data_IF_588523824930
#
_entry.id   IF_588523824930
#
_cell.length_a   1.000
_cell.length_b   1.000
_cell.length_c   1.000
_cell.angle_alpha   90.00
_cell.angle_beta   90.00
_cell.angle_gamma   90.00
#
_symmetry.space_group_name_H-M   'P 1'
#
loop_
_entity.id
_entity.type
_entity.pdbx_description
1 polymer ?
#
# COMPACT_ATOMS: atom_id res chain seq x y z
N UNK A 1 30.47 -31.23 11.01
CA UNK A 1 29.02 -30.26 10.98
C UNK A 1 28.25 -30.48 10.64
N UNK A 2 26.99 -30.47 11.27
CA UNK A 2 25.64 -30.80 10.28
C UNK A 2 24.35 -30.55 11.44
N UNK A 3 24.28 -29.22 11.78
CA UNK A 3 22.64 -28.68 12.33
C UNK A 3 21.95 -29.07 11.70
N UNK A 4 20.79 -30.35 11.97
CA UNK A 4 19.25 -30.10 11.02
C UNK A 4 18.97 -29.05 11.46
N UNK A 5 18.77 -28.68 10.74
CA UNK A 5 17.50 -27.32 10.48
C UNK A 5 15.81 -27.96 10.13
N UNK A 6 15.17 -27.05 10.97
CA UNK A 6 13.60 -27.69 10.89
C UNK A 6 13.07 -27.02 9.87
N UNK A 7 12.32 -26.99 8.74
CA UNK A 7 12.05 -26.00 7.86
C UNK A 7 10.14 -25.87 7.87
N UNK A 8 9.70 -24.73 8.14
CA UNK A 8 8.17 -24.34 8.20
C UNK A 8 7.72 -24.53 6.42
N UNK A 9 6.50 -25.09 6.23
CA UNK A 9 5.78 -24.88 4.62
C UNK A 9 4.95 -23.35 5.56
N UNK A 10 5.05 -22.24 4.05
CA UNK A 10 4.37 -21.22 4.10
C UNK A 10 3.22 -21.21 3.13
N UNK A 11 2.01 -20.82 3.04
CA UNK A 11 1.42 -21.20 2.17
C UNK A 11 0.85 -19.83 2.09
N UNK A 12 1.02 -19.43 0.61
CA UNK A 12 0.35 -17.59 0.19
C UNK A 12 -0.95 -17.95 -0.94
N UNK A 13 -1.95 -17.07 -0.15
CA UNK A 13 -3.29 -16.63 -0.93
C UNK A 13 -3.39 -15.55 -1.24
N UNK A 14 -3.88 -15.89 -2.32
CA UNK A 14 -4.25 -14.12 -2.94
C UNK A 14 -5.71 -13.29 -2.27
N UNK A 15 -5.69 -12.59 -1.56
CA UNK A 15 -6.73 -11.95 -1.11
C UNK A 15 -7.48 -10.74 -1.43
N UNK A 16 -8.38 -10.19 -1.53
CA UNK A 16 -8.65 -9.09 -1.68
C UNK A 16 -9.18 -7.95 -0.42
N UNK A 17 -8.48 -6.84 -0.24
CA UNK A 17 -8.51 -6.25 1.04
C UNK A 17 -10.07 -5.06 0.82
N UNK A 18 -11.26 -5.39 1.69
CA UNK A 18 -12.68 -5.08 1.53
C UNK A 18 -12.64 -3.64 1.93
N UNK A 19 -12.47 -3.55 3.09
CA UNK A 19 -12.62 -2.99 4.14
C UNK A 19 -12.08 -2.39 5.59
N UNK A 20 -12.39 -1.50 6.26
CA UNK A 20 -11.53 -1.70 7.78
C UNK A 20 -12.64 -1.96 8.77
N UNK A 21 -12.41 -3.08 9.69
CA UNK A 21 -12.80 -2.90 11.00
C UNK A 21 -12.70 -2.31 12.23
N UNK A 22 -12.72 -1.42 12.77
CA UNK A 22 -11.96 -0.97 14.02
C UNK A 22 -10.35 -0.32 13.04
N UNK A 23 -9.48 -1.03 13.94
CA UNK A 23 -8.30 -1.28 13.39
C UNK A 23 -7.61 -2.16 12.37
N UNK A 24 -8.73 -3.59 12.49
CA UNK A 24 -8.18 -4.41 11.29
C UNK A 24 -8.77 -4.14 9.99
N UNK A 25 -8.05 -5.29 9.15
CA UNK A 25 -8.22 -5.51 8.04
C UNK A 25 -9.14 -6.07 7.15
N UNK A 26 -10.02 -5.90 7.40
CA UNK A 26 -10.96 -6.99 6.36
C UNK A 26 -10.56 -7.94 5.10
N UNK A 27 -10.35 -8.98 4.39
CA UNK A 27 -9.53 -9.56 3.43
C UNK A 27 -10.08 -11.16 3.38
N UNK A 28 -11.05 -11.01 1.88
CA UNK A 28 -11.77 -12.07 1.30
C UNK A 28 -10.84 -12.87 0.57
N UNK A 29 -10.50 -13.93 0.74
CA UNK A 29 -9.69 -15.21 -0.04
C UNK A 29 -10.08 -14.89 -1.56
N UNK A 30 -9.45 -14.83 -2.71
CA UNK A 30 -9.97 -15.31 -4.04
C UNK A 30 -10.47 -16.61 -4.52
N UNK A 31 -9.98 -17.57 -4.15
CA UNK A 31 -10.70 -19.00 -4.17
C UNK A 31 -11.74 -19.57 -3.41
N UNK A 32 -11.48 -19.07 -1.63
CA UNK A 32 -13.18 -19.57 -1.22
C UNK A 32 -13.87 -19.08 -0.96
N UNK A 33 -13.80 -17.59 -1.15
CA UNK A 33 -14.37 -16.24 -0.22
C UNK A 33 -14.49 -16.16 1.09
N UNK A 34 -13.47 -16.90 1.81
CA UNK A 34 -13.66 -16.80 3.32
C UNK A 34 -13.18 -15.58 3.57
N UNK A 35 -13.63 -14.60 4.52
CA UNK A 35 -12.91 -13.59 5.00
C UNK A 35 -12.42 -13.71 6.27
N UNK A 36 -11.31 -12.56 6.28
CA UNK A 36 -10.79 -12.83 7.75
C UNK A 36 -10.14 -11.27 8.01
N UNK A 37 -9.93 -11.05 9.87
CA UNK A 37 -9.74 -10.16 9.75
C UNK A 37 -8.07 -10.08 10.02
N UNK A 38 -7.26 -9.49 9.70
CA UNK A 38 -6.04 -9.30 9.58
C UNK A 38 -5.55 -7.65 10.71
N UNK A 39 -4.52 -8.04 11.72
CA UNK A 39 -4.25 -7.38 12.56
C UNK A 39 -3.31 -6.25 11.48
N UNK A 40 -3.45 -5.21 12.05
CA UNK A 40 -2.24 -3.61 11.42
C UNK A 40 -0.86 -4.45 11.53
N UNK A 41 -0.22 -4.87 12.56
CA UNK A 41 1.22 -5.28 12.35
C UNK A 41 1.70 -6.66 11.26
N UNK A 42 0.32 -7.17 10.58
CA UNK A 42 0.97 -8.08 9.64
C UNK A 42 0.68 -7.73 8.14
N UNK A 43 -0.13 -6.81 8.76
CA UNK A 43 -0.13 -6.20 7.47
C UNK A 43 1.00 -5.11 6.84
N UNK A 44 1.70 -4.68 8.01
CA UNK A 44 2.44 -3.42 8.06
C UNK A 44 2.95 -2.14 7.37
N UNK A 45 3.26 -0.93 7.38
CA UNK A 45 3.46 -0.07 7.15
C UNK A 45 2.59 0.46 5.06
N UNK A 46 3.11 -0.10 4.77
CA UNK A 46 2.50 0.22 3.07
C UNK A 46 0.48 -0.28 2.97
N UNK A 47 0.38 -0.88 4.52
CA UNK A 47 -0.55 -0.96 4.34
C UNK A 47 -1.83 0.53 4.53
N UNK A 48 -1.44 1.89 4.90
CA UNK A 48 -1.75 2.94 4.44
C UNK A 48 -1.87 3.56 2.77
N UNK A 49 -1.33 2.92 1.72
CA UNK A 49 -1.98 3.19 0.27
C UNK A 49 -2.77 1.91 -0.26
N UNK A 50 -3.53 1.22 0.59
CA UNK A 50 -4.79 0.58 0.01
C UNK A 50 -5.64 1.22 -0.37
N UNK A 51 -6.19 0.93 -1.18
CA UNK A 51 -7.36 1.24 -1.16
C UNK A 51 -8.57 -0.34 -1.14
N UNK A 52 -10.45 -0.35 -0.91
CA UNK A 52 -10.73 -1.24 -1.12
C UNK A 52 -10.97 -2.00 -2.62
N UNK A 53 -10.79 -2.96 -2.87
CA UNK A 53 -10.79 -4.08 -3.75
C UNK A 53 -9.07 -3.92 -4.36
N UNK A 54 -8.59 -3.50 -2.95
CA UNK A 54 -6.82 -3.68 -3.82
C UNK A 54 -6.68 -5.36 -3.32
N UNK A 55 -6.28 -6.17 -4.44
CA UNK A 55 -5.25 -7.36 -3.85
C UNK A 55 -3.85 -7.41 -3.53
N UNK A 56 -3.82 -8.13 -2.36
CA UNK A 56 -3.02 -8.44 -1.24
C UNK A 56 -2.50 -10.12 -1.35
N UNK A 57 -1.12 -10.58 -0.67
CA UNK A 57 -0.95 -11.73 -0.60
C UNK A 57 -0.47 -11.97 0.74
N UNK A 58 -1.26 -13.17 1.78
CA UNK A 58 -1.45 -13.55 2.52
C UNK A 58 -0.90 -14.68 2.95
N UNK A 59 1.01 -14.85 3.79
CA UNK A 59 1.46 -15.90 4.05
C UNK A 59 1.12 -16.50 5.40
N UNK A 60 0.74 -17.77 5.02
CA UNK A 60 0.16 -18.31 6.56
C UNK A 60 0.87 -19.48 6.65
N UNK A 61 1.06 -19.91 7.95
CA UNK A 61 1.93 -21.13 8.54
C UNK A 61 0.63 -21.95 9.19
N UNK A 62 0.10 -23.21 8.67
CA UNK A 62 -0.30 -24.13 9.96
C UNK A 62 -1.97 -23.18 10.00
N UNK A 63 -2.14 -22.43 9.37
CA UNK A 63 -3.67 -21.56 9.05
C UNK A 63 -3.39 -20.30 9.59
N UNK A 64 -2.55 -20.28 10.47
CA UNK A 64 -2.16 -18.84 11.30
C UNK A 64 -1.20 -17.51 10.13
N UNK A 65 -2.10 -16.82 9.93
CA UNK A 65 -1.55 -15.61 8.91
C UNK A 65 -0.49 -14.91 9.67
N UNK A 66 0.83 -14.76 8.74
CA UNK A 66 2.33 -14.16 9.14
C UNK A 66 2.38 -12.68 9.00
N UNK A 67 2.13 -12.43 7.88
CA UNK A 67 2.63 -11.45 7.27
C UNK A 67 1.57 -11.24 5.67
N UNK A 68 1.21 -10.24 5.51
CA UNK A 68 0.72 -9.27 4.48
C UNK A 68 1.64 -8.89 3.00
N UNK A 69 2.00 -9.40 2.30
CA UNK A 69 2.72 -8.31 0.92
C UNK A 69 1.37 -7.89 -0.13
N UNK A 70 2.01 -6.33 -0.02
CA UNK A 70 1.51 -5.65 -0.96
C UNK A 70 1.69 -5.18 -2.55
N UNK A 71 1.33 -4.77 -3.43
CA UNK A 71 1.45 -4.47 -4.52
C UNK A 71 2.74 -3.35 -4.25
N UNK A 72 3.98 -4.34 -5.07
CA UNK A 72 5.05 -3.02 -5.13
C UNK A 72 4.97 -1.29 -5.31
N UNK A 73 3.36 -1.15 -6.40
CA UNK A 73 3.42 -0.18 -6.49
C UNK A 73 1.59 0.15 -6.61
N UNK A 74 1.11 1.33 -6.72
CA UNK A 74 -0.22 1.56 -6.28
C UNK A 74 -0.34 2.64 -7.05
N UNK A 75 -1.65 3.07 -7.94
CA UNK A 75 -2.21 4.44 -8.44
C UNK A 75 -3.09 4.87 -7.69
N UNK A 76 -2.62 6.07 -7.23
CA UNK A 76 -3.62 6.55 -6.08
C UNK A 76 -3.57 8.25 -6.41
N UNK A 77 -5.26 8.80 -6.34
CA UNK A 77 -5.43 10.03 -6.47
C UNK A 77 -4.95 11.06 -5.87
N UNK A 78 -4.39 12.05 -6.10
CA UNK A 78 -4.12 13.16 -5.05
C UNK A 78 -5.24 14.41 -4.26
N UNK A 79 -5.60 13.88 -3.27
CA UNK A 79 -6.94 14.26 -2.67
C UNK A 79 -6.64 16.12 -2.41
N UNK A 80 -5.64 16.45 -1.59
CA UNK A 80 -5.47 17.39 -1.39
C UNK A 80 -4.17 17.54 -2.04
N UNK A 81 -3.62 18.97 -2.31
CA UNK A 81 -1.96 19.07 -2.12
C UNK A 81 -2.09 20.71 -2.26
N UNK A 82 -1.03 21.79 -1.74
CA UNK A 82 -0.79 23.26 -2.20
C UNK A 82 -0.65 23.71 -3.57
N UNK A 83 -1.19 24.65 -3.82
CA UNK A 83 -0.50 25.29 -5.61
C UNK A 83 0.91 24.91 -5.25
N UNK A 84 1.64 25.02 -6.20
CA UNK A 84 3.25 24.56 -6.66
C UNK A 84 3.87 26.60 -6.53
N UNK A 85 4.66 26.66 -5.68
CA UNK A 85 5.13 28.45 -5.99
C UNK A 85 5.89 28.72 -6.89
N UNK A 86 5.60 28.97 -7.76
CA UNK A 86 5.79 29.46 -9.10
C UNK A 86 7.19 30.44 -9.41
N UNK A 87 8.22 30.71 -7.80
CA UNK A 87 9.41 30.96 -7.74
C UNK A 87 10.07 30.34 -7.70
N UNK A 88 9.91 29.08 -7.27
CA UNK A 88 11.37 28.00 -7.08
C UNK A 88 11.23 26.40 -7.78
N UNK A 89 11.63 27.68 -9.30
CA UNK A 89 11.50 26.28 -10.37
C UNK A 89 13.28 25.93 -10.74
N UNK A 90 14.15 26.30 -9.69
CA UNK A 90 15.39 26.27 -9.59
C UNK A 90 15.68 24.98 -8.95
N UNK A 91 15.35 24.57 -8.31
CA UNK A 91 16.01 23.58 -7.08
C UNK A 91 15.38 22.47 -7.10
N UNK A 92 14.23 22.25 -7.74
CA UNK A 92 13.69 21.15 -7.92
C UNK A 92 12.58 20.14 -6.69
N UNK A 93 12.31 21.46 -5.97
CA UNK A 93 11.73 21.11 -4.71
C UNK A 93 10.47 19.66 -4.61
N UNK A 94 10.41 19.71 -3.37
CA UNK A 94 9.06 18.42 -3.26
C UNK A 94 7.80 19.58 -2.72
N UNK A 95 6.73 18.64 -2.55
CA UNK A 95 5.46 19.36 -1.57
C UNK A 95 5.06 18.50 -1.43
N UNK A 96 4.04 18.33 0.05
CA UNK A 96 2.99 17.53 0.38
C UNK A 96 2.08 17.29 -0.21
N UNK A 97 1.35 15.95 -0.10
CA UNK A 97 0.02 15.80 -0.46
C UNK A 97 -0.49 14.78 -0.25
N UNK A 98 -1.64 15.04 0.16
CA UNK A 98 -2.57 14.00 0.88
C UNK A 98 -3.09 13.08 -0.15
N UNK A 99 -3.16 11.61 -0.16
CA UNK A 99 -3.50 10.73 -1.24
C UNK A 99 -5.28 10.53 -0.65
N UNK A 100 -5.90 10.22 -1.80
CA UNK A 100 -7.16 9.42 -1.41
C UNK A 100 -7.08 8.68 0.05
N UNK A 101 -6.34 7.34 0.18
CA UNK A 101 -6.20 6.87 1.13
C UNK A 101 -5.88 7.80 2.77
N UNK A 102 -5.41 9.07 2.59
CA UNK A 102 -4.90 9.41 3.60
C UNK A 102 -3.40 9.47 3.82
N UNK A 103 -2.76 8.87 3.05
CA UNK A 103 -1.75 8.87 3.35
C UNK A 103 -0.95 10.30 2.52
N UNK A 104 0.23 10.50 3.39
CA UNK A 104 0.57 11.45 3.17
C UNK A 104 2.25 11.37 2.40
N UNK A 105 2.85 11.82 1.32
CA UNK A 105 3.59 11.82 0.37
C UNK A 105 4.56 13.09 0.08
N UNK A 106 5.47 13.13 -0.08
CA UNK A 106 6.20 14.17 -1.13
C UNK A 106 6.20 14.08 -2.42
N UNK A 107 5.70 15.08 -3.20
CA UNK A 107 5.43 15.08 -4.68
C UNK A 107 6.04 15.90 -5.31
N UNK A 108 6.39 16.60 -6.58
CA UNK A 108 6.85 17.47 -7.37
C UNK A 108 6.24 18.05 -7.38
N UNK A 109 6.55 19.40 -7.56
CA UNK A 109 5.59 21.18 -7.98
C UNK A 109 4.65 21.54 -8.41
N UNK A 110 4.47 20.66 -9.79
CA UNK A 110 3.85 20.74 -10.62
C UNK A 110 2.67 19.77 -10.46
N UNK A 111 2.28 18.36 -9.44
CA UNK A 111 1.72 17.83 -9.21
C UNK A 111 0.35 18.79 -8.71
N UNK A 112 -1.03 18.24 -8.76
CA UNK A 112 -1.90 18.82 -8.61
C UNK A 112 -3.15 18.14 -7.62
N UNK A 113 -3.93 18.72 -7.49
CA UNK A 113 -5.36 17.83 -6.51
C UNK A 113 -6.11 17.40 -7.81
N UNK A 114 -6.55 16.07 -7.66
CA UNK A 114 -7.39 15.79 -8.99
C UNK A 114 -6.59 14.20 -9.91
N UNK A 115 -5.00 14.89 -9.68
CA UNK A 115 -3.86 13.97 -10.92
C UNK A 115 -3.71 12.48 -9.85
N UNK A 116 -3.33 11.63 -10.88
CA UNK A 116 -3.43 10.04 -10.12
C UNK A 116 -1.88 9.83 -10.17
N UNK A 117 -1.10 9.43 -9.22
CA UNK A 117 -0.23 9.24 -9.31
C UNK A 117 0.50 7.93 -9.06
N UNK A 118 1.71 7.44 -9.48
CA UNK A 118 1.62 5.84 -9.38
C UNK A 118 2.86 5.77 -8.08
N UNK A 119 3.07 5.47 -6.84
CA UNK A 119 3.52 5.61 -5.56
C UNK A 119 4.19 4.29 -5.18
N UNK A 120 5.65 4.13 -5.06
CA UNK A 120 6.33 3.06 -4.29
C UNK A 120 5.46 2.59 -3.11
N UNK A 121 4.99 1.14 -2.84
CA UNK A 121 4.57 1.18 -1.46
C UNK A 121 5.31 1.03 -0.48
N UNK A 122 6.89 0.25 -0.51
CA UNK A 122 7.25 0.50 0.51
C UNK A 122 8.46 1.39 0.91
N UNK A 123 8.26 2.22 0.30
CA UNK A 123 9.14 3.65 1.13
C UNK A 123 8.17 4.65 1.01
N UNK A 124 6.79 4.86 0.12
CA UNK A 124 6.05 6.06 -0.02
C UNK A 124 6.35 6.43 -1.04
N UNK A 125 7.39 6.63 -1.85
CA UNK A 125 7.90 6.95 -2.48
C UNK A 125 7.25 7.81 -4.13
N UNK A 126 6.90 9.04 -4.90
CA UNK A 126 6.34 9.29 -6.07
C UNK A 126 7.18 8.69 -6.89
N UNK A 127 6.76 7.88 -7.47
CA UNK A 127 7.35 6.85 -8.87
C UNK A 127 6.78 7.66 -10.18
N UNK A 128 5.91 8.33 -10.31
CA UNK A 128 5.22 8.87 -11.88
C UNK A 128 3.79 9.19 -11.65
N UNK A 129 3.71 10.35 -12.58
CA UNK A 129 1.80 10.77 -12.50
C UNK A 129 1.83 9.97 -13.92
N UNK A 130 0.27 9.35 -13.56
CA UNK A 130 -0.36 8.54 -14.45
C UNK A 130 -0.96 9.15 -15.23
N UNK A 131 -0.93 9.36 -17.08
CA UNK A 131 -1.54 10.17 -17.69
C UNK A 131 -2.51 8.84 -18.41
N UNK A 132 -3.52 9.20 -18.32
CA UNK A 132 -4.88 8.88 -19.54
C UNK A 132 -4.43 9.09 -20.92
#
# INVERSE_FOLDING_TARGET
AGVKVETATVDRRDMTFLYRDGEDYVLMDEKTYDQINLAPHLMGEPARFLLENTSVQVSFHEGEPLFAEMPVSVDLTVAQTDPGLQGDRSTGGTKPATLETGAEVQVPLFIETGDVLKIDTRDGSYLSRVNN
#
